data_IF_104202522758
#
_entry.id   IF_104202522758
#
_cell.length_a   1.000
_cell.length_b   1.000
_cell.length_c   1.000
_cell.angle_alpha   90.00
_cell.angle_beta   90.00
_cell.angle_gamma   90.00
#
_symmetry.space_group_name_H-M   'P 1'
#
loop_
_entity.id
_entity.type
_entity.pdbx_description
1 polymer ?
#
# COMPACT_ATOMS: atom_id res chain seq x y z
N UNK A 1 -12.20 8.62 17.44
CA UNK A 1 -13.05 7.43 16.74
C UNK A 1 -12.09 7.32 14.96
N UNK A 2 -11.40 6.43 15.03
CA UNK A 2 -10.71 6.56 13.68
C UNK A 2 -11.53 6.78 12.17
N UNK A 3 -11.02 7.61 11.61
CA UNK A 3 -11.22 7.82 10.55
C UNK A 3 -10.47 7.08 9.36
N UNK A 4 -11.38 6.57 7.97
CA UNK A 4 -10.87 5.84 6.84
C UNK A 4 -11.24 6.55 5.80
N UNK A 5 -9.61 6.39 4.80
CA UNK A 5 -10.00 6.65 3.43
C UNK A 5 -9.60 6.19 2.28
N UNK A 6 -10.60 5.50 1.59
CA UNK A 6 -10.48 4.50 0.41
C UNK A 6 -9.77 5.04 -0.70
N UNK A 7 -9.01 4.38 -0.95
CA UNK A 7 -8.36 4.46 -2.38
C UNK A 7 -8.55 3.73 -3.54
N UNK A 8 -9.58 3.80 -4.53
CA UNK A 8 -9.58 3.29 -5.50
C UNK A 8 -8.99 3.62 -6.43
N UNK A 9 -8.64 2.79 -7.58
CA UNK A 9 -8.07 2.98 -9.02
C UNK A 9 -9.43 2.59 -9.90
N UNK A 10 -9.40 3.54 -10.85
CA UNK A 10 -10.19 3.32 -12.56
C UNK A 10 -9.80 3.29 -13.64
N UNK A 11 -10.05 2.98 -14.67
CA UNK A 11 -9.44 2.96 -16.06
C UNK A 11 -8.47 2.10 -16.51
N UNK A 12 -7.07 2.02 -15.98
CA UNK A 12 -6.22 1.47 -16.17
C UNK A 12 -5.50 0.85 -14.61
N UNK A 13 -4.16 0.02 -14.73
CA UNK A 13 -3.29 0.01 -13.52
C UNK A 13 -2.04 0.79 -13.71
N UNK A 14 -1.30 0.81 -13.10
CA UNK A 14 0.11 1.08 -12.96
C UNK A 14 -0.32 3.07 -12.96
N UNK A 15 -0.66 3.54 -12.17
CA UNK A 15 -1.35 4.99 -12.69
C UNK A 15 -0.48 5.67 -11.57
N UNK A 16 0.32 4.69 -10.43
CA UNK A 16 1.04 5.37 -9.41
C UNK A 16 0.30 5.14 -7.74
N UNK A 17 -0.94 4.81 -8.19
CA UNK A 17 -2.30 5.15 -6.57
C UNK A 17 -1.10 4.94 -4.88
N UNK A 18 -0.18 3.91 -5.34
CA UNK A 18 0.09 3.71 -4.18
C UNK A 18 1.27 5.01 -3.29
N UNK A 19 1.79 5.22 -4.26
CA UNK A 19 2.78 7.24 -4.42
C UNK A 19 1.64 8.07 -3.77
N UNK A 20 0.26 7.93 -4.46
CA UNK A 20 -0.55 9.50 -4.44
C UNK A 20 -1.06 8.69 -2.95
N UNK A 21 -1.16 7.60 -2.48
CA UNK A 21 -1.75 7.29 -1.31
C UNK A 21 -0.65 7.49 -0.06
N UNK A 22 0.77 7.20 0.17
CA UNK A 22 1.91 7.52 0.58
C UNK A 22 1.92 9.22 0.64
N UNK A 23 2.27 9.93 -0.17
CA UNK A 23 1.83 11.22 -0.13
C UNK A 23 0.59 12.09 0.49
N UNK A 24 -0.25 11.24 0.12
CA UNK A 24 -1.48 12.29 0.94
C UNK A 24 -1.57 11.80 2.33
N UNK A 25 -0.51 10.31 2.70
CA UNK A 25 -0.25 10.21 3.90
C UNK A 25 0.57 10.48 4.89
N UNK A 26 1.35 10.83 4.33
CA UNK A 26 2.85 12.58 4.12
C UNK A 26 2.02 13.98 4.63
N UNK A 27 1.01 13.93 4.11
CA UNK A 27 0.53 15.30 4.50
C UNK A 27 -0.49 16.16 5.69
N UNK A 28 -1.17 14.08 5.79
CA UNK A 28 -2.06 14.62 6.78
C UNK A 28 -1.06 14.05 8.23
N UNK A 29 0.09 13.05 7.92
CA UNK A 29 1.44 12.95 9.34
C UNK A 29 1.62 14.64 9.36
N UNK A 30 1.92 15.08 8.68
CA UNK A 30 2.72 16.81 8.82
C UNK A 30 1.51 17.88 9.35
N UNK A 31 0.09 17.49 9.50
CA UNK A 31 -0.90 18.20 9.94
C UNK A 31 -0.77 17.79 11.52
N UNK A 32 0.09 16.71 12.23
CA UNK A 32 -0.09 16.07 13.11
C UNK A 32 -0.79 15.09 13.38
N UNK A 33 -1.62 14.56 12.61
CA UNK A 33 -2.36 13.64 12.55
C UNK A 33 -1.38 12.04 13.00
N UNK A 34 -2.12 11.42 13.74
CA UNK A 34 -1.73 10.17 13.44
C UNK A 34 -2.40 8.92 12.41
N UNK A 35 -1.68 8.51 11.16
CA UNK A 35 -2.08 7.76 9.96
C UNK A 35 -1.22 6.77 9.89
N UNK A 36 -2.19 5.16 9.16
CA UNK A 36 -1.74 4.49 9.11
C UNK A 36 -2.27 3.97 7.81
N UNK A 37 -1.47 3.30 6.71
CA UNK A 37 -1.68 2.76 5.38
C UNK A 37 -2.10 1.13 5.53
N UNK A 38 -2.83 0.62 4.77
CA UNK A 38 -2.93 -0.67 4.42
C UNK A 38 -3.43 -0.91 3.22
N UNK A 39 -2.56 -2.08 2.42
CA UNK A 39 -2.44 -2.03 1.34
C UNK A 39 -3.58 -3.61 1.10
N UNK A 40 -4.38 -3.61 -0.06
CA UNK A 40 -5.54 -4.89 -0.30
C UNK A 40 -5.00 -5.19 -1.79
N UNK A 41 -3.99 -6.41 -1.87
CA UNK A 41 -3.70 -7.35 -3.41
C UNK A 41 -4.67 -8.26 -2.95
N UNK A 42 -5.38 -8.38 -4.70
CA UNK A 42 -6.66 -8.99 -5.18
C UNK A 42 -5.53 -10.01 -5.66
N UNK A 43 -4.40 -10.73 -5.06
CA UNK A 43 -4.24 -11.95 -5.72
C UNK A 43 -4.40 -12.56 -4.64
N UNK A 44 -4.50 -13.99 -5.14
CA UNK A 44 -4.40 -15.51 -4.37
C UNK A 44 -3.75 -16.14 -3.75
N UNK A 45 -2.72 -15.69 -3.77
CA UNK A 45 -1.29 -16.11 -3.09
C UNK A 45 -1.46 -15.53 -1.84
N UNK A 46 -1.02 -16.26 -0.63
CA UNK A 46 -1.35 -15.70 0.48
C UNK A 46 -0.20 -14.55 0.83
N UNK A 47 1.07 -14.55 0.39
CA UNK A 47 1.97 -13.79 0.83
C UNK A 47 2.80 -13.44 -0.81
N UNK A 48 3.39 -12.72 -0.78
CA UNK A 48 4.11 -12.47 -2.47
C UNK A 48 5.80 -13.29 -2.21
N UNK A 49 6.20 -13.96 -1.14
CA UNK A 49 7.26 -14.73 -0.98
C UNK A 49 7.86 -15.53 -2.45
N UNK A 50 6.10 -16.12 -2.26
CA UNK A 50 5.71 -17.32 -3.89
C UNK A 50 6.03 -16.89 -4.89
N UNK A 51 6.24 -15.20 -5.20
CA UNK A 51 6.01 -14.47 -6.65
C UNK A 51 7.60 -14.29 -6.85
N UNK A 52 7.53 -14.68 -8.68
CA UNK A 52 9.17 -14.27 -8.76
C UNK A 52 9.34 -12.90 -8.59
N UNK A 53 10.68 -12.39 -8.44
CA UNK A 53 10.87 -10.95 -7.64
C UNK A 53 11.12 -10.36 -8.92
N UNK A 54 12.04 -10.74 -10.07
CA UNK A 54 11.77 -10.40 -11.21
C UNK A 54 11.08 -9.97 -11.71
N UNK A 55 9.53 -10.41 -11.93
CA UNK A 55 8.51 -10.66 -12.70
C UNK A 55 7.44 -9.10 -11.92
N UNK A 56 7.59 -9.46 -10.81
CA UNK A 56 6.51 -8.81 -9.70
C UNK A 56 7.45 -7.62 -8.56
N UNK A 57 8.65 -7.45 -9.14
CA UNK A 57 9.21 -6.60 -7.81
C UNK A 57 9.43 -7.15 -6.51
N UNK A 58 10.27 -6.83 -5.30
CA UNK A 58 10.60 -7.21 -4.31
C UNK A 58 9.76 -7.80 -3.15
N UNK A 59 10.13 -8.70 -2.16
CA UNK A 59 9.05 -8.88 -1.10
C UNK A 59 9.57 -7.93 -0.52
N UNK A 60 8.74 -7.29 0.37
CA UNK A 60 9.28 -6.23 1.36
C UNK A 60 8.74 -6.64 2.66
N UNK A 61 9.77 -6.66 4.07
CA UNK A 61 9.31 -7.36 5.18
C UNK A 61 9.16 -6.25 5.95
N UNK A 62 8.01 -6.40 7.01
CA UNK A 62 7.77 -5.56 8.30
C UNK A 62 9.28 -6.13 9.42
N UNK A 63 8.93 -5.70 10.41
CA UNK A 63 9.64 -5.65 11.55
C UNK A 63 9.29 -6.41 12.43
N UNK A 64 8.07 -7.52 12.03
CA UNK A 64 7.18 -8.69 12.52
C UNK A 64 7.23 -9.52 11.72
N UNK A 65 8.27 -9.74 10.53
CA UNK A 65 9.45 -10.38 10.00
C UNK A 65 7.73 -10.95 8.44
N UNK A 66 6.41 -10.54 8.74
CA UNK A 66 5.72 -10.58 7.92
C UNK A 66 6.15 -9.96 6.34
#
# INVERSE_FOLDING_TARGET
MPKYIFITGGVVSSLGKGITAASLGRLLKSRGLKVTLQKFDPYLNVDPGMMSPYQHGEVYVTDDGA
#
